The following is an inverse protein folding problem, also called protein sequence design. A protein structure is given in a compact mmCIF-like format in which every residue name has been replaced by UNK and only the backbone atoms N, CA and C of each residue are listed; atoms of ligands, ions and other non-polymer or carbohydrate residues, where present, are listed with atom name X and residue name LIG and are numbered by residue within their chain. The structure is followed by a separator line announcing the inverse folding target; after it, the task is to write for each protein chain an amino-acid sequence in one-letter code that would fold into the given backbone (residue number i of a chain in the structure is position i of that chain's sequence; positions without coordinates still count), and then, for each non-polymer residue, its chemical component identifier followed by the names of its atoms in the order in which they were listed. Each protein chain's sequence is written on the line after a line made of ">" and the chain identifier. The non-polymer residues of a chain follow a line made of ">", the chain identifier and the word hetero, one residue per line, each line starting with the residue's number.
data_IF_951910398373
#
_entry.id   IF_951910398373
#
_cell.length_a   1.000
_cell.length_b   1.000
_cell.length_c   1.000
_cell.angle_alpha   90.00
_cell.angle_beta   90.00
_cell.angle_gamma   90.00
#
_symmetry.space_group_name_H-M   'P 1'
#
loop_
_entity.id
_entity.type
_entity.pdbx_description
1 polymer ?
#
# COMPACT_ATOMS: atom_id res chain seq x y z
N UNK A 1 -23.37 -1.51 18.47
CA UNK A 1 -22.10 -0.79 18.65
C UNK A 1 -21.48 -1.20 17.82
N UNK A 2 -20.54 0.48 17.47
CA UNK A 2 -19.94 0.24 16.24
C UNK A 2 -17.97 -0.66 16.05
N UNK A 3 -18.60 -1.81 15.81
CA UNK A 3 -17.10 -2.47 15.42
C UNK A 3 -15.48 -2.26 14.73
N UNK A 4 -14.85 -2.27 15.88
CA UNK A 4 -13.40 -1.42 15.64
C UNK A 4 -12.55 -2.50 15.26
N UNK A 5 -12.41 -2.75 14.17
CA UNK A 5 -10.98 -4.04 13.58
C UNK A 5 -9.65 -2.94 14.03
N UNK A 6 -8.97 -3.08 15.43
CA UNK A 6 -8.23 -2.22 15.80
C UNK A 6 -6.58 -2.70 15.62
N UNK A 7 -5.55 -3.11 14.80
CA UNK A 7 -4.36 -3.29 15.20
C UNK A 7 -3.22 -2.51 15.44
N UNK A 8 -2.39 -2.77 16.18
CA UNK A 8 -1.47 -2.40 16.88
C UNK A 8 0.04 -2.43 16.73
N UNK A 9 0.89 -1.48 16.80
CA UNK A 9 2.18 -2.26 16.82
C UNK A 9 3.12 -1.31 17.44
N UNK A 10 4.08 -2.28 18.18
CA UNK A 10 5.31 -1.91 19.13
C UNK A 10 5.76 -1.02 18.12
N UNK A 11 6.77 -0.09 18.86
CA UNK A 11 7.92 0.94 18.17
C UNK A 11 9.03 -0.33 17.38
N UNK A 12 9.85 -0.92 18.07
CA UNK A 12 10.52 -1.85 17.91
C UNK A 12 10.37 -2.89 16.87
N UNK A 13 8.85 -3.61 16.34
CA UNK A 13 8.23 -3.91 15.99
C UNK A 13 8.18 -3.00 14.48
N UNK A 14 7.67 -2.09 14.54
CA UNK A 14 7.24 -1.21 12.75
C UNK A 14 8.35 -0.87 12.70
N UNK A 15 9.91 0.28 13.58
CA UNK A 15 10.53 -0.02 12.66
C UNK A 15 11.18 -0.86 11.72
N UNK A 16 11.68 -2.34 12.30
CA UNK A 16 11.75 -3.58 11.62
C UNK A 16 11.30 -3.77 10.99
N UNK A 17 9.73 -3.34 10.26
CA UNK A 17 9.30 -3.77 9.60
C UNK A 17 9.05 -3.14 8.21
N UNK A 18 9.82 -1.67 8.55
CA UNK A 18 10.10 -0.17 7.82
C UNK A 18 11.37 -0.71 7.14
N UNK A 19 11.93 -1.23 8.17
CA UNK A 19 13.82 -2.11 7.33
C UNK A 19 13.45 -2.51 6.24
N UNK A 20 12.13 -3.32 6.30
CA UNK A 20 12.23 -4.22 4.86
C UNK A 20 11.18 -3.87 4.09
N UNK A 21 11.25 -4.39 2.55
CA UNK A 21 10.20 -4.08 1.70
C UNK A 21 8.76 -4.09 2.06
N UNK A 22 8.22 -3.98 3.37
CA UNK A 22 6.85 -3.37 3.83
C UNK A 22 6.39 -2.42 2.82
N UNK A 23 5.40 -2.59 2.39
CA UNK A 23 4.67 -1.42 1.87
C UNK A 23 3.46 -1.08 2.84
N UNK A 24 2.76 -1.82 3.55
CA UNK A 24 1.43 -1.85 4.02
C UNK A 24 2.23 -1.11 5.50
N UNK A 25 2.85 -0.99 5.91
CA UNK A 25 3.58 -0.19 7.30
C UNK A 25 4.05 1.18 6.58
N UNK A 26 4.17 1.39 5.23
CA UNK A 26 4.84 2.75 4.29
C UNK A 26 3.28 2.87 4.56
N UNK A 27 2.16 2.94 3.78
CA UNK A 27 0.82 3.04 3.48
C UNK A 27 0.54 3.67 4.86
N UNK A 28 0.56 2.72 6.14
CA UNK A 28 -0.25 3.33 7.15
C UNK A 28 0.53 4.44 7.84
N UNK A 29 2.10 4.77 7.83
CA UNK A 29 2.98 5.53 8.35
C UNK A 29 2.60 7.25 7.73
N UNK A 30 2.60 6.85 6.32
CA UNK A 30 2.47 7.85 5.19
C UNK A 30 1.13 8.42 5.09
N UNK A 31 0.12 7.76 5.28
CA UNK A 31 -1.61 8.11 5.44
C UNK A 31 -1.89 9.28 6.09
N UNK A 32 -2.65 10.23 5.09
CA UNK A 32 -3.19 11.14 5.28
C UNK A 32 -4.18 11.24 6.45
N UNK A 33 -4.59 9.68 6.45
CA UNK A 33 -6.27 9.75 7.71
C UNK A 33 -5.33 9.84 8.72
N UNK A 34 -5.01 10.88 10.12
CA UNK A 34 -4.80 10.36 10.73
C UNK A 34 -5.73 10.89 12.05
N UNK A 35 -5.86 9.88 13.20
CA UNK A 35 -7.10 10.20 14.31
C UNK A 35 -6.10 10.43 15.26
N UNK A 36 -4.69 10.52 15.98
CA UNK A 36 -3.96 11.14 16.78
C UNK A 36 -2.65 11.40 15.88
N UNK A 37 -1.70 11.97 16.84
CA UNK A 37 -0.38 11.98 16.08
C UNK A 37 0.60 12.73 17.13
N UNK A 38 1.70 12.36 17.36
CA UNK A 38 2.95 13.06 18.38
C UNK A 38 3.60 13.55 17.41
N UNK A 39 4.69 13.90 18.08
CA UNK A 39 6.15 14.55 17.59
C UNK A 39 7.04 13.66 17.14
N UNK A 40 7.14 12.45 17.76
CA UNK A 40 7.65 11.30 17.28
C UNK A 40 7.38 10.59 16.11
N UNK A 41 5.71 10.79 15.86
CA UNK A 41 5.60 10.42 14.53
C UNK A 41 6.01 11.20 13.20
N UNK A 42 5.55 12.38 13.52
CA UNK A 42 6.15 13.71 12.61
C UNK A 42 8.30 13.13 12.58
N UNK A 43 8.27 12.77 13.35
CA UNK A 43 10.04 12.33 13.09
C UNK A 43 10.20 11.29 12.07
N UNK A 44 9.48 10.17 12.63
CA UNK A 44 9.07 8.86 11.83
C UNK A 44 8.60 9.14 10.50
N UNK A 45 7.42 10.31 10.07
CA UNK A 45 7.65 10.24 8.92
C UNK A 45 8.46 10.96 8.16
N UNK A 46 9.62 12.05 8.45
CA UNK A 46 10.55 12.07 7.99
C UNK A 46 11.66 11.42 7.92
N UNK A 47 11.52 10.36 8.78
CA UNK A 47 12.42 8.90 8.34
C UNK A 47 12.52 8.41 7.19
N UNK A 48 10.45 8.27 6.92
CA UNK A 48 10.12 7.06 6.02
C UNK A 48 10.99 7.18 4.42
N UNK A 49 10.88 8.02 4.19
CA UNK A 49 11.58 8.16 2.43
C UNK A 49 13.16 7.59 2.33
N UNK A 50 14.13 7.63 3.22
CA UNK A 50 14.74 6.85 3.78
C UNK A 50 15.26 5.16 3.82
N UNK A 51 14.11 4.97 3.83
CA UNK A 51 13.42 3.44 4.02
C UNK A 51 12.99 2.94 2.39
N UNK A 52 12.17 3.71 1.64
CA UNK A 52 11.85 3.33 0.56
C UNK A 52 12.98 2.65 -0.63
N UNK A 53 12.73 1.68 -1.18
CA UNK A 53 13.57 0.74 -1.64
C UNK A 53 12.68 0.36 -3.20
N UNK A 54 13.41 0.20 -4.18
CA UNK A 54 13.07 -0.78 -5.70
C UNK A 54 12.64 -1.84 -5.07
N UNK A 55 13.19 -2.57 -4.14
CA UNK A 55 12.40 -4.50 -4.04
C UNK A 55 11.18 -3.89 -3.31
N UNK A 56 10.29 -2.50 -2.55
CA UNK A 56 9.34 -2.53 -2.45
C UNK A 56 8.07 -3.29 -3.44
N UNK A 57 8.89 -2.99 -5.25
CA UNK A 57 8.04 -3.65 -6.08
C UNK A 57 7.54 -5.38 -6.18
N UNK A 58 8.20 -5.56 -5.11
CA UNK A 58 8.39 -7.24 -4.92
C UNK A 58 6.81 -7.70 -4.05
N UNK A 59 6.75 -6.63 -2.87
CA UNK A 59 5.90 -6.48 -2.09
C UNK A 59 4.11 -6.21 -2.88
N UNK A 60 4.53 -5.04 -3.52
CA UNK A 60 3.29 -4.85 -4.35
C UNK A 60 2.51 -6.49 -5.29
N UNK A 61 3.96 -6.67 -6.04
CA UNK A 61 3.68 -7.49 -7.09
C UNK A 61 2.89 -9.02 -6.21
N UNK A 62 3.28 -9.40 -5.07
CA UNK A 62 2.80 -10.58 -3.88
C UNK A 62 1.62 -9.76 -3.51
N UNK A 63 1.30 -9.22 -3.03
CA UNK A 63 -0.17 -8.75 -2.56
C UNK A 63 -0.96 -8.33 -4.20
N UNK A 64 -0.42 -8.44 -4.70
CA UNK A 64 -1.48 -7.99 -6.06
C UNK A 64 -1.99 -9.59 -6.62
N UNK A 65 -0.98 -10.90 -6.56
CA UNK A 65 -1.03 -11.98 -6.58
C UNK A 65 -2.32 -12.39 -5.89
N UNK A 66 -1.74 -12.20 -4.65
CA UNK A 66 -2.83 -12.88 -3.81
C UNK A 66 -4.70 -12.22 -3.91
N UNK A 67 -4.10 -11.12 -3.79
CA UNK A 67 -5.99 -10.12 -4.46
C UNK A 67 -6.53 -10.93 -6.02
N UNK A 68 -5.61 -11.60 -6.75
CA UNK A 68 -5.94 -11.90 -7.80
C UNK A 68 -6.69 -13.09 -7.38
N UNK A 69 -6.21 -13.67 -7.25
CA UNK A 69 -6.03 -15.50 -6.74
C UNK A 69 -7.60 -15.47 -5.78
N UNK A 70 -7.65 -14.34 -4.76
CA UNK A 70 -8.86 -14.52 -4.15
C UNK A 70 -10.49 -13.87 -5.05
N UNK A 71 -9.65 -13.29 -5.73
CA UNK A 71 -10.84 -12.68 -7.07
C UNK A 71 -11.79 -13.90 -8.12
N UNK A 72 -10.46 -13.95 -8.53
CA UNK A 72 -11.00 -15.88 -8.96
C UNK A 72 -11.87 -17.00 -8.13
N UNK A 73 -11.27 -16.89 -7.14
CA UNK A 73 -12.13 -18.24 -6.05
C UNK A 73 -13.68 -17.76 -6.24
N UNK A 74 -13.91 -16.33 -5.88
CA UNK A 74 -15.27 -16.04 -5.90
C UNK A 74 -16.08 -16.53 -6.63
N UNK A 75 -17.56 -16.71 -6.84
CA UNK A 75 -18.62 -17.26 -7.61
C UNK A 75 -19.19 -16.35 -7.02
N UNK A 76 -20.27 -15.27 -7.44
CA UNK A 76 -19.89 -14.74 -8.67
C UNK A 76 -18.52 -13.40 -8.08
N UNK A 77 -18.00 -13.25 -9.12
CA UNK A 77 -16.22 -12.16 -8.69
C UNK A 77 -16.75 -11.15 -8.07
N UNK A 78 -16.00 -10.69 -7.12
CA UNK A 78 -16.52 -9.58 -6.38
C UNK A 78 -15.85 -8.78 -6.65
N UNK A 79 -15.99 -7.40 -6.68
CA UNK A 79 -15.68 -6.38 -7.10
C UNK A 79 -14.47 -6.01 -6.16
N UNK A 80 -14.69 -5.56 -4.83
CA UNK A 80 -13.97 -5.12 -3.67
C UNK A 80 -12.41 -6.11 -3.86
N UNK A 81 -12.25 -7.38 -3.85
CA UNK A 81 -10.89 -7.95 -4.18
C UNK A 81 -9.67 -7.34 -5.41
N UNK A 82 -10.74 -7.20 -6.55
CA UNK A 82 -10.19 -6.28 -7.92
C UNK A 82 -9.79 -5.07 -7.62
N UNK A 83 -10.44 -4.24 -6.71
CA UNK A 83 -10.32 -2.91 -6.90
C UNK A 83 -8.85 -2.80 -5.60
N UNK A 84 -8.63 -4.22 -4.94
CA UNK A 84 -7.41 -4.08 -4.03
C UNK A 84 -5.97 -5.04 -4.99
N UNK A 85 -6.39 -5.19 -6.34
CA UNK A 85 -5.51 -5.77 -7.11
C UNK A 85 -5.17 -4.46 -8.16
N UNK A 86 -6.02 -3.83 -8.38
CA UNK A 86 -5.68 -2.30 -8.83
C UNK A 86 -5.00 -1.36 -8.25
N UNK A 87 -5.30 -1.01 -6.81
CA UNK A 87 -4.62 -0.32 -5.91
C UNK A 87 -3.23 -0.58 -5.62
N UNK A 88 -2.73 -1.70 -5.26
CA UNK A 88 -1.85 -2.41 -5.45
C UNK A 88 -0.66 -1.96 -6.29
N UNK A 89 -0.85 -2.48 -7.63
CA UNK A 89 0.18 -2.25 -8.62
C UNK A 89 0.04 -0.82 -9.02
N UNK A 90 -1.29 -0.35 -9.03
CA UNK A 90 -0.61 1.34 -9.54
C UNK A 90 -0.20 2.33 -7.76
N UNK A 91 0.07 1.77 -6.89
CA UNK A 91 1.14 2.10 -5.58
C UNK A 91 2.12 1.88 -6.27
N UNK A 92 2.28 0.47 -6.22
CA UNK A 92 3.80 0.19 -6.83
C UNK A 92 4.15 1.00 -7.81
N UNK A 93 3.74 0.93 -9.39
CA UNK A 93 4.14 1.70 -10.39
C UNK A 93 4.45 3.15 -9.98
N UNK A 94 3.21 3.85 -8.98
CA UNK A 94 4.01 5.30 -8.84
C UNK A 94 4.96 5.42 -7.77
N UNK A 95 4.88 4.27 -6.86
CA UNK A 95 6.00 4.62 -6.18
C UNK A 95 7.38 4.22 -6.79
N UNK A 96 7.33 3.15 -7.31
CA UNK A 96 8.89 2.87 -8.69
C UNK A 96 9.34 4.03 -9.82
N UNK A 97 7.97 5.10 -9.63
CA UNK A 97 8.46 6.43 -10.87
C UNK A 97 8.99 7.53 -9.84
N UNK A 98 8.29 7.84 -8.34
CA UNK A 98 7.97 8.82 -8.16
C UNK A 98 9.11 8.67 -6.58
N UNK A 99 9.27 7.55 -6.21
CA UNK A 99 9.89 7.44 -5.10
C UNK A 99 8.80 7.94 -3.59
N UNK A 100 7.45 8.26 -4.08
CA UNK A 100 6.34 8.67 -3.07
C UNK A 100 5.30 7.33 -3.39
N UNK A 101 4.62 7.27 -1.78
CA UNK A 101 3.76 6.32 -1.51
C UNK A 101 2.57 7.17 -1.54
N UNK A 102 1.96 6.43 -2.31
CA UNK A 102 0.05 6.87 -2.52
C UNK A 102 -0.80 6.15 -2.69
N UNK A 103 -1.66 5.34 -2.20
CA UNK A 103 -2.45 4.32 -1.36
C UNK A 103 -4.16 4.60 -1.58
N UNK A 104 -4.02 6.28 -2.14
CA UNK A 104 -5.62 6.63 -2.66
C UNK A 104 -5.87 6.12 -4.31
N UNK A 105 -6.99 5.32 -4.21
CA UNK A 105 -7.01 4.53 -5.65
C UNK A 105 -7.23 5.89 -6.39
N UNK A 106 -8.20 6.80 -6.23
CA UNK A 106 -8.65 7.74 -6.47
C UNK A 106 -7.96 8.88 -7.13
N UNK A 107 -7.01 9.37 -6.48
CA UNK A 107 -5.65 9.85 -6.64
C UNK A 107 -4.68 9.23 -7.50
N UNK A 108 -4.79 7.83 -7.41
CA UNK A 108 -3.81 7.55 -8.26
C UNK A 108 -4.24 7.46 -9.91
N UNK A 109 -5.28 7.08 -9.71
CA UNK A 109 -6.16 7.28 -11.05
C UNK A 109 -6.18 8.55 -11.79
N UNK A 110 -6.42 9.64 -11.15
CA UNK A 110 -6.38 10.97 -11.97
C UNK A 110 -5.11 11.02 -12.76
N UNK A 111 -3.79 10.00 -12.38
CA UNK A 111 -2.31 9.93 -13.54
C UNK A 111 -2.62 9.09 -14.18
N UNK A 112 -3.38 7.85 -13.68
CA UNK A 112 -3.55 6.14 -14.90
C UNK A 112 -4.28 6.44 -15.65
N UNK A 113 -5.65 7.35 -15.33
CA UNK A 113 -6.66 7.58 -16.25
C UNK A 113 -7.10 5.78 -16.82
N UNK A 114 -7.37 5.22 -15.84
CA UNK A 114 -8.13 3.78 -15.87
C UNK A 114 -9.31 4.29 -16.12
N UNK A 115 -10.57 3.83 -17.74
CA UNK A 115 -11.50 4.32 -17.22
C UNK A 115 -12.66 3.50 -16.54
N UNK A 116 -11.80 2.09 -16.53
CA UNK A 116 -12.87 1.04 -15.72
C UNK A 116 -13.16 1.73 -14.49
N UNK A 117 -12.00 1.91 -13.49
CA UNK A 117 -12.13 2.60 -12.29
C UNK A 117 -13.50 3.07 -11.39
N UNK A 118 -13.44 4.00 -12.21
CA UNK A 118 -14.65 4.89 -11.27
C UNK A 118 -15.95 4.00 -11.59
N UNK A 119 -16.00 3.52 -12.41
CA UNK A 119 -17.45 2.64 -12.43
C UNK A 119 -17.36 1.54 -11.22
N UNK A 120 -15.97 0.64 -11.02
CA UNK A 120 -15.86 -0.24 -10.13
C UNK A 120 -16.10 0.18 -8.69
N UNK A 121 -15.40 1.45 -8.31
CA UNK A 121 -15.44 2.18 -7.02
C UNK A 121 -16.90 2.38 -6.65
N UNK A 122 -17.74 2.81 -7.74
CA UNK A 122 -18.92 3.01 -7.54
C UNK A 122 -19.89 1.65 -6.87
N UNK A 123 -19.74 1.14 -8.09
CA UNK A 123 -20.31 -0.10 -7.25
C UNK A 123 -19.81 -1.07 -6.36
N UNK A 124 -19.03 -0.40 -5.72
CA UNK A 124 -18.17 -0.88 -4.16
C UNK A 124 -18.78 0.01 -3.48
N UNK A 125 -19.19 1.11 -3.68
CA UNK A 125 -19.78 2.11 -2.93
C UNK A 125 -21.38 1.78 -2.95
N UNK A 126 -21.95 1.26 -4.21
CA UNK A 126 -23.82 1.31 -3.98
C UNK A 126 -23.99 0.19 -3.27
N UNK A 127 -23.06 -1.09 -3.04
CA UNK A 127 -23.58 -1.96 -2.23
C UNK A 127 -23.70 -3.37 -3.22
N UNK A 128 -23.38 -4.53 -1.56
CA UNK A 128 -23.54 -5.87 -2.07
C UNK A 128 -23.95 -6.54 -3.39
N UNK A 129 -25.56 -6.00 -3.68
CA UNK A 129 -26.12 -6.98 -5.02
C UNK A 129 -25.49 -6.29 -6.48
N UNK A 130 -24.59 -5.10 -6.16
CA UNK A 130 -24.09 -4.56 -7.34
C UNK A 130 -22.64 -5.32 -7.41
N UNK A 131 -22.37 -5.40 -6.38
CA UNK A 131 -20.57 -5.72 -6.13
C UNK A 131 -19.99 -6.96 -6.50
N UNK A 132 -20.66 -7.63 -7.65
CA UNK A 132 -20.59 -8.64 -8.67
C UNK A 132 -20.68 -8.52 -10.01
N UNK A 133 -19.36 -8.85 -11.03
CA UNK A 133 -19.06 -8.68 -12.21
C UNK A 133 -19.41 -9.52 -13.13
N UNK A 134 -19.62 -9.22 -14.61
CA UNK A 134 -20.20 -10.43 -15.54
C UNK A 134 -18.98 -11.17 -15.59
N UNK A 135 -18.98 -12.43 -16.41
CA UNK A 135 -17.95 -13.20 -16.94
C UNK A 135 -17.46 -12.70 -18.19
N UNK A 136 -17.89 -11.39 -19.09
CA UNK A 136 -17.86 -10.98 -20.00
C UNK A 136 -16.01 -9.57 -19.66
N UNK A 137 -16.39 -9.38 -18.40
CA UNK A 137 -15.65 -8.41 -17.48
C UNK A 137 -14.40 -8.98 -17.05
N UNK A 138 -14.61 -10.59 -17.05
CA UNK A 138 -13.06 -11.34 -16.27
C UNK A 138 -12.08 -11.20 -17.35
N UNK A 139 -12.13 -11.66 -18.63
CA UNK A 139 -11.58 -11.41 -19.85
C UNK A 139 -10.13 -10.03 -19.67
N UNK A 140 -11.55 -8.88 -19.16
CA UNK A 140 -10.87 -7.49 -19.75
C UNK A 140 -9.96 -7.23 -18.52
N UNK A 141 -10.46 -7.75 -17.16
CA UNK A 141 -9.51 -7.31 -16.29
C UNK A 141 -8.64 -8.04 -16.23
N UNK A 142 -8.60 -9.77 -16.47
CA UNK A 142 -7.17 -9.69 -16.75
C UNK A 142 -6.32 -9.78 -17.14
N UNK A 143 -6.68 -9.04 -18.71
CA UNK A 143 -5.27 -8.51 -19.64
C UNK A 143 -5.06 -7.54 -18.75
N UNK A 144 -5.33 -6.14 -18.26
CA UNK A 144 -5.49 -5.60 -17.28
C UNK A 144 -4.55 -5.83 -16.05
N UNK A 145 -4.81 -6.84 -15.34
CA UNK A 145 -4.01 -7.32 -14.46
C UNK A 145 -2.72 -8.01 -15.11
N UNK A 146 -2.63 -8.68 -16.03
CA UNK A 146 -1.14 -8.94 -16.89
C UNK A 146 -0.61 -7.85 -17.10
N UNK A 147 -1.10 -7.08 -18.05
CA UNK A 147 -0.34 -5.25 -18.68
C UNK A 147 0.15 -4.55 -17.35
N UNK A 148 -0.75 -4.34 -15.88
CA UNK A 148 -0.32 -3.50 -14.72
C UNK A 148 0.93 -4.20 -13.98
N UNK A 149 0.98 -5.70 -13.81
CA UNK A 149 1.82 -6.21 -13.39
C UNK A 149 3.50 -6.35 -14.17
N UNK A 150 2.65 -6.33 -15.45
CA UNK A 150 4.55 -5.76 -16.63
C UNK A 150 4.91 -4.59 -16.26
N UNK A 151 4.06 -3.66 -16.09
CA UNK A 151 4.29 -1.94 -15.82
C UNK A 151 4.98 -2.18 -14.75
N UNK A 152 4.53 -2.89 -13.91
CA UNK A 152 5.10 -2.45 -12.42
C UNK A 152 6.50 -3.46 -12.31
N UNK A 153 6.76 -4.33 -13.03
CA UNK A 153 8.41 -4.97 -13.37
C UNK A 153 8.98 -4.11 -13.99
N UNK A 154 8.61 -3.69 -14.98
CA UNK A 154 9.28 -2.37 -16.32
C UNK A 154 9.77 -1.39 -14.69
N UNK A 155 8.84 -0.69 -14.13
CA UNK A 155 8.86 0.48 -13.33
C UNK A 155 10.18 0.42 -12.03
N UNK A 156 10.44 -1.12 -11.51
CA UNK A 156 11.31 -1.75 -10.61
C UNK A 156 12.56 -1.82 -11.64
N UNK A 157 12.38 -2.30 -12.17
CA UNK A 157 13.43 -1.72 -13.36
C UNK A 157 14.14 -0.99 -13.69
N UNK A 158 13.26 0.33 -14.18
CA UNK A 158 13.75 1.75 -14.19
C UNK A 158 14.02 2.63 -12.83
N UNK A 159 13.70 1.94 -11.70
CA UNK A 159 13.51 2.78 -10.48
C UNK A 159 15.00 3.57 -10.22
N UNK A 160 15.02 4.58 -9.85
CA UNK A 160 15.94 5.31 -8.94
C UNK A 160 15.87 4.95 -7.42
N UNK A 161 15.01 4.55 -7.18
CA UNK A 161 14.84 4.20 -6.00
C UNK A 161 16.34 3.09 -5.24
N UNK A 162 16.48 3.55 -4.30
CA UNK A 162 17.89 2.59 -3.48
C UNK A 162 17.47 0.99 -3.49
N UNK A 163 18.57 0.11 -3.55
CA UNK A 163 18.77 -1.06 -3.38
C UNK A 163 18.27 -1.04 -1.73
N UNK A 164 18.97 -0.76 -0.98
CA UNK A 164 18.83 -1.09 0.34
C UNK A 164 18.08 0.35 1.09
N UNK A 165 17.79 0.38 2.45
CA UNK A 165 17.11 1.11 2.89
C UNK A 165 18.38 1.78 3.87
N UNK A 166 18.41 3.37 4.20
CA UNK A 166 19.83 3.74 4.69
C UNK A 166 19.26 4.80 6.28
N UNK A 167 17.89 3.87 6.43
CA UNK A 167 17.29 4.83 7.73
C UNK A 167 17.92 4.34 8.72
N UNK A 168 18.34 2.86 9.16
CA UNK A 168 18.16 1.91 10.42
C UNK A 168 18.93 2.77 11.55
N UNK A 169 20.15 3.73 11.37
CA UNK A 169 20.56 5.03 12.44
C UNK A 169 19.23 5.59 12.91
N UNK A 170 18.63 6.25 12.51
CA UNK A 170 18.03 7.00 12.45
C UNK A 170 16.71 6.26 13.33
N UNK A 171 15.97 5.25 12.84
CA UNK A 171 15.29 4.71 13.57
C UNK A 171 15.44 4.08 14.73
N UNK A 172 16.92 3.57 14.56
CA UNK A 172 17.42 3.25 16.36
C UNK A 172 17.47 4.39 17.02
N UNK A 173 17.85 5.57 16.98
CA UNK A 173 17.80 6.78 17.73
C UNK A 173 16.77 7.16 18.12
N UNK A 174 15.75 7.20 17.22
CA UNK A 174 13.94 7.46 17.84
C UNK A 174 13.58 6.36 18.48
N UNK A 175 13.79 5.01 18.62
CA UNK A 175 14.12 4.29 19.44
C UNK A 175 14.19 4.26 20.97
N UNK A 176 15.86 4.59 20.87
CA UNK A 176 16.22 4.83 22.16
C UNK A 176 15.54 5.91 22.87
N UNK A 177 15.42 6.80 22.14
CA UNK A 177 14.55 8.00 22.85
C UNK A 177 13.36 7.75 23.00
N UNK A 178 12.57 7.27 22.76
CA UNK A 178 11.34 6.71 22.80
C UNK A 178 10.95 6.00 24.00
N UNK A 179 12.12 4.83 24.24
CA UNK A 179 11.98 4.11 25.86
C UNK A 179 12.48 4.87 26.74
N UNK A 180 13.73 5.82 26.71
CA UNK A 180 14.24 6.70 27.59
C UNK A 180 12.82 7.25 28.12
N UNK A 181 11.76 8.46 27.47
CA UNK A 181 11.29 8.77 27.91
C UNK A 181 9.99 8.07 28.81
N UNK A 182 9.86 6.82 28.37
CA UNK A 182 8.69 6.25 29.03
C UNK A 182 9.28 5.64 30.86
N UNK A 183 10.90 5.51 31.11
CA UNK A 183 11.23 5.48 32.09
C UNK A 183 11.23 6.76 32.64
N UNK A 184 11.15 7.57 32.15
CA UNK A 184 11.02 9.00 32.78
C UNK A 184 9.98 9.56 33.84
N UNK A 185 8.77 9.05 33.15
CA UNK A 185 7.18 9.23 33.74
C UNK A 185 6.97 8.47 34.70
N UNK A 186 7.92 7.84 35.40
CA UNK A 186 7.28 6.80 36.74
C UNK A 186 7.55 8.17 37.92
#
# INVERSE_FOLDING_TARGET
>A
GLEIDLVTHDAKKFFGLMLKKNGYVMEQLLSPLIVHTTPEHDELKAIAPRCLTKHHAHHYLGFASTQWKLFQKEDPPRVKPLLYVYRVLLTGIHLMRTGQIEANLVRLNDSFKLPQLPELIERKIVGAEKGTLDQADLSFHEREYERLQAELEQAFGDSHLPEAASCASSLNDLLIRLRLQQHGRT
#
